data_IF_100791763176
#
_entry.id   IF_100791763176
#
_cell.length_a   1.000
_cell.length_b   1.000
_cell.length_c   1.000
_cell.angle_alpha   90.00
_cell.angle_beta   90.00
_cell.angle_gamma   90.00
#
_symmetry.space_group_name_H-M   'P 1'
#
loop_
_entity.id
_entity.type
_entity.pdbx_description
1 polymer ?
#
# COMPACT_ATOMS: atom_id res chain seq x y z
N UNK A 1 8.93 5.08 19.87
CA UNK A 1 8.74 4.09 19.41
C UNK A 1 7.31 3.72 19.45
N UNK A 2 6.81 2.41 18.62
CA UNK A 2 5.56 2.31 19.17
C UNK A 2 5.37 1.07 20.31
N UNK A 3 4.04 0.78 20.44
CA UNK A 3 3.71 -0.18 21.45
C UNK A 3 4.23 -1.37 21.46
N UNK A 4 4.89 -2.35 22.11
CA UNK A 4 5.25 -3.66 21.81
C UNK A 4 4.12 -4.88 22.35
N UNK A 5 3.62 -5.36 21.08
CA UNK A 5 2.46 -6.70 21.57
C UNK A 5 3.03 -7.82 21.42
N UNK A 6 2.93 -8.73 22.54
CA UNK A 6 3.86 -9.94 22.16
C UNK A 6 2.85 -11.18 22.55
N UNK A 7 3.08 -12.03 21.75
CA UNK A 7 1.69 -13.30 21.17
C UNK A 7 2.43 -14.72 21.39
N UNK A 8 1.93 -15.84 21.74
CA UNK A 8 2.20 -16.92 21.32
C UNK A 8 1.87 -18.09 20.11
N UNK A 9 2.54 -18.33 18.98
CA UNK A 9 1.26 -18.92 18.14
C UNK A 9 2.13 -20.05 18.13
N UNK A 10 0.88 -21.20 18.06
CA UNK A 10 1.00 -22.51 17.77
C UNK A 10 -0.36 -23.36 16.13
N UNK A 11 0.44 -24.21 16.36
CA UNK A 11 -0.04 -24.72 14.83
C UNK A 11 -1.50 -24.94 14.49
N UNK A 12 -2.38 -25.12 15.59
CA UNK A 12 -4.16 -24.64 15.74
C UNK A 12 -4.58 -23.44 16.26
N UNK A 13 -3.95 -22.62 16.51
CA UNK A 13 -4.20 -21.50 17.31
C UNK A 13 -3.17 -20.51 17.06
N UNK A 14 -3.55 -19.50 16.06
CA UNK A 14 -3.35 -18.51 15.42
C UNK A 14 -3.30 -16.85 16.47
N UNK A 15 -2.26 -16.49 16.38
CA UNK A 15 -2.35 -15.19 17.45
C UNK A 15 -3.25 -14.17 16.58
N UNK A 16 -4.05 -13.64 16.82
CA UNK A 16 -4.67 -12.72 15.78
C UNK A 16 -4.76 -11.32 16.31
N UNK A 17 -4.36 -10.31 16.12
CA UNK A 17 -4.18 -8.76 16.32
C UNK A 17 -5.08 -7.64 15.48
N UNK A 18 -6.18 -7.34 16.10
CA UNK A 18 -6.92 -6.61 15.21
C UNK A 18 -6.73 -5.17 15.79
N UNK A 19 -6.20 -4.23 14.17
CA UNK A 19 -5.77 -3.45 14.40
C UNK A 19 -6.72 -1.86 14.63
N UNK A 20 -8.08 -2.28 14.57
CA UNK A 20 -9.18 -1.67 14.60
C UNK A 20 -9.73 -1.25 13.08
N UNK A 21 -10.56 -0.20 13.04
CA UNK A 21 -11.59 0.47 12.11
C UNK A 21 -11.22 1.81 11.70
N UNK A 22 -11.90 2.39 10.86
CA UNK A 22 -11.63 3.47 10.34
C UNK A 22 -10.81 4.07 9.36
N UNK A 23 -10.48 5.18 9.13
CA UNK A 23 -9.75 5.80 8.20
C UNK A 23 -8.12 6.32 8.45
N UNK A 24 -7.93 6.23 9.92
CA UNK A 24 -7.23 6.70 10.24
C UNK A 24 -6.26 5.48 11.20
N UNK A 25 -5.86 4.65 11.27
CA UNK A 25 -5.29 3.38 11.51
C UNK A 25 -3.69 3.32 11.43
N UNK A 26 -3.31 2.45 12.12
CA UNK A 26 -1.41 2.16 12.51
C UNK A 26 -1.61 1.72 10.26
N UNK A 27 -2.69 1.00 9.87
CA UNK A 27 -2.07 0.27 8.43
C UNK A 27 -2.92 1.38 7.26
N UNK A 28 -3.52 2.58 8.04
CA UNK A 28 -4.37 2.91 6.96
C UNK A 28 -3.72 4.50 7.09
N UNK A 29 -3.47 5.44 6.16
CA UNK A 29 -3.01 6.85 6.68
C UNK A 29 -4.47 7.43 5.78
N UNK A 30 -4.49 8.89 5.93
CA UNK A 30 -5.45 9.34 4.92
C UNK A 30 -4.93 10.15 4.15
N UNK A 31 -5.59 10.27 3.32
CA UNK A 31 -4.75 10.94 1.48
C UNK A 31 -4.30 12.07 1.92
N UNK A 32 -4.58 12.82 2.99
CA UNK A 32 -4.17 13.96 3.18
C UNK A 32 -2.07 14.04 3.75
N UNK A 33 -2.31 12.78 3.79
CA UNK A 33 -1.11 12.62 5.02
C UNK A 33 0.12 12.05 4.48
N UNK A 34 0.13 11.54 2.92
CA UNK A 34 1.16 11.09 2.15
C UNK A 34 2.08 11.97 2.01
N UNK A 35 3.26 11.05 2.00
CA UNK A 35 4.90 11.52 2.18
C UNK A 35 5.70 10.65 3.06
N UNK A 36 6.40 11.64 4.24
CA UNK A 36 7.21 10.89 5.04
C UNK A 36 6.39 10.73 6.40
N UNK A 37 6.03 9.51 7.02
CA UNK A 37 5.13 8.79 7.87
C UNK A 37 6.30 7.91 9.04
N UNK A 38 5.82 8.37 10.09
CA UNK A 38 6.03 7.74 11.85
C UNK A 38 4.87 6.69 12.03
N UNK A 39 5.23 5.70 12.54
CA UNK A 39 4.40 5.02 13.52
C UNK A 39 3.23 4.22 12.62
N UNK A 40 3.30 3.76 11.36
CA UNK A 40 2.67 3.54 10.55
C UNK A 40 2.73 1.92 9.88
N UNK A 41 4.04 1.48 10.28
CA UNK A 41 3.77 0.16 10.20
C UNK A 41 4.43 -0.84 11.18
N UNK A 42 4.17 -2.46 10.91
CA UNK A 42 4.47 -3.17 11.58
C UNK A 42 6.02 -4.00 11.68
N UNK A 43 7.01 -4.08 12.66
CA UNK A 43 7.81 -5.41 12.18
C UNK A 43 7.51 -6.47 13.66
N UNK A 44 7.71 -7.48 12.90
CA UNK A 44 7.45 -8.57 13.01
C UNK A 44 8.16 -9.40 13.90
N UNK A 45 8.68 -10.33 14.47
CA UNK A 45 9.70 -10.64 15.13
C UNK A 45 9.72 -12.04 15.71
N UNK A 46 10.25 -13.06 15.95
CA UNK A 46 9.99 -14.22 15.77
C UNK A 46 10.81 -15.20 16.44
N UNK A 47 10.64 -16.40 17.11
CA UNK A 47 11.83 -17.38 17.58
C UNK A 47 12.06 -18.67 16.76
N UNK A 48 10.97 -18.48 15.91
CA UNK A 48 10.75 -19.85 14.87
C UNK A 48 10.37 -19.01 13.49
N UNK A 49 9.87 -20.30 12.95
CA UNK A 49 9.38 -19.82 11.17
C UNK A 49 8.25 -19.25 11.69
N UNK A 50 7.26 -18.06 11.54
CA UNK A 50 5.75 -18.15 11.18
C UNK A 50 5.37 -17.82 9.83
N UNK A 51 4.20 -17.64 9.57
CA UNK A 51 3.26 -17.26 8.76
C UNK A 51 2.63 -15.87 9.51
N UNK A 52 2.46 -15.11 8.76
CA UNK A 52 2.26 -13.45 8.83
C UNK A 52 1.11 -13.33 6.95
N UNK A 53 -0.27 -13.15 7.78
CA UNK A 53 -1.52 -12.36 6.92
C UNK A 53 -1.36 -11.10 7.56
N UNK A 54 -2.16 -10.38 6.55
CA UNK A 54 -2.77 -9.12 6.88
C UNK A 54 -3.70 -9.00 6.43
N UNK A 55 -5.19 -9.06 6.35
CA UNK A 55 -6.03 -9.01 6.26
C UNK A 55 -7.02 -7.53 6.53
N UNK A 56 -7.54 -7.08 5.19
CA UNK A 56 -8.63 -5.76 5.39
C UNK A 56 -10.02 -6.15 4.42
N UNK A 57 -10.39 -5.69 5.16
CA UNK A 57 -12.44 -5.52 4.45
C UNK A 57 -12.67 -3.50 4.57
N UNK A 58 -12.84 -3.38 3.21
CA UNK A 58 -13.40 -2.19 3.00
C UNK A 58 -14.36 -1.86 2.56
N UNK A 59 -15.41 -0.52 2.44
CA UNK A 59 -16.51 -0.78 1.93
C UNK A 59 -17.49 0.10 3.31
N UNK A 60 -19.01 0.07 3.05
CA UNK A 60 -19.93 1.03 3.88
C UNK A 60 -20.33 -0.66 4.02
N UNK A 61 -20.85 -0.58 5.36
CA UNK A 61 -21.31 -1.72 6.09
C UNK A 61 -22.91 -1.48 5.42
N UNK A 62 -23.52 -2.36 4.86
CA UNK A 62 -24.84 -1.94 3.73
C UNK A 62 -25.93 -2.49 5.80
N UNK A 63 -26.87 -1.95 5.22
CA UNK A 63 -27.91 -2.34 6.24
C UNK A 63 -27.70 -3.93 6.59
N UNK A 64 -27.36 -4.71 5.32
CA UNK A 64 -26.70 -5.95 5.98
C UNK A 64 -25.45 -6.33 6.53
N UNK A 65 -24.70 -5.26 6.78
CA UNK A 65 -22.86 -5.76 7.60
C UNK A 65 -22.42 -6.37 6.17
N UNK A 66 -22.68 -6.12 5.08
CA UNK A 66 -21.86 -6.56 4.09
C UNK A 66 -20.84 -5.72 4.04
N UNK A 67 -19.36 -5.97 3.59
CA UNK A 67 -18.35 -5.14 3.10
C UNK A 67 -18.27 -5.54 2.08
N UNK A 68 -17.78 -4.86 0.98
CA UNK A 68 -18.19 -4.86 -0.60
C UNK A 68 -16.82 -4.79 -0.91
N UNK A 69 -15.67 -4.77 -0.52
CA UNK A 69 -14.67 -4.61 -0.93
C UNK A 69 -13.57 -5.84 0.42
N UNK A 70 -12.84 -6.48 0.26
CA UNK A 70 -12.04 -7.60 0.96
C UNK A 70 -10.16 -7.53 0.23
N UNK A 71 -9.52 -7.46 0.92
CA UNK A 71 -7.91 -7.71 0.58
C UNK A 71 -6.93 -8.52 1.55
N UNK A 72 -6.10 -8.42 0.93
CA UNK A 72 -5.35 -9.16 2.20
C UNK A 72 -3.52 -9.50 1.95
N UNK A 73 -2.72 -9.38 2.32
CA UNK A 73 -1.45 -9.72 1.79
C UNK A 73 -0.41 -10.92 2.81
N UNK A 74 0.09 -12.03 2.40
CA UNK A 74 1.04 -12.98 2.78
C UNK A 74 2.73 -11.83 2.95
N UNK A 75 2.88 -11.99 4.29
CA UNK A 75 4.17 -10.93 4.34
C UNK A 75 5.22 -12.35 3.92
N UNK A 76 6.48 -11.65 3.01
CA UNK A 76 7.66 -12.37 2.20
C UNK A 76 8.75 -12.74 3.44
N UNK A 77 8.33 -12.06 4.55
CA UNK A 77 9.56 -12.18 5.87
C UNK A 77 10.87 -11.60 5.04
N UNK A 78 12.01 -11.92 5.27
CA UNK A 78 12.97 -11.39 4.81
C UNK A 78 13.03 -11.62 2.80
N UNK A 79 12.67 -12.30 2.56
CA UNK A 79 12.50 -12.08 0.90
C UNK A 79 11.67 -10.86 0.39
N UNK A 80 11.13 -10.16 1.33
CA UNK A 80 11.02 -8.75 1.03
C UNK A 80 11.87 -7.59 1.18
N UNK A 81 13.20 -8.19 1.68
CA UNK A 81 13.92 -7.11 1.73
C UNK A 81 15.12 -6.64 0.65
N UNK A 82 15.41 -5.16 -0.14
CA UNK A 82 16.14 -5.32 -1.08
C UNK A 82 16.07 -3.87 -1.08
N UNK A 83 16.79 -3.88 -2.20
CA UNK A 83 17.08 -1.93 -2.54
C UNK A 83 16.84 -1.56 -4.11
N UNK A 84 15.93 -2.71 -4.79
CA UNK A 84 15.98 -2.23 -6.21
C UNK A 84 14.30 -3.20 -6.52
N UNK A 85 13.15 -2.38 -6.59
CA UNK A 85 11.78 -2.90 -7.15
C UNK A 85 10.75 -2.22 -8.44
N UNK A 86 10.23 -3.19 -8.69
CA UNK A 86 9.50 -2.67 -9.66
C UNK A 86 7.71 -2.43 -9.08
N UNK A 87 7.23 -1.37 -9.00
CA UNK A 87 5.91 -0.89 -8.06
C UNK A 87 4.96 -2.02 -9.37
N UNK A 88 3.58 -2.41 -8.49
CA UNK A 88 2.35 -3.13 -9.75
C UNK A 88 1.52 -2.43 -8.51
N UNK A 89 0.30 -2.56 -9.41
CA UNK A 89 -1.08 -2.22 -9.35
C UNK A 89 -2.06 -2.71 -10.20
N UNK A 90 -3.36 -2.99 -9.90
CA UNK A 90 -4.95 -3.30 -10.60
C UNK A 90 -4.38 -1.75 -10.97
N UNK A 91 -5.56 -2.06 -12.06
CA UNK A 91 -5.84 -0.53 -12.89
C UNK A 91 -7.38 -0.37 -11.81
N UNK A 92 -7.37 0.81 -11.91
CA UNK A 92 -8.68 1.63 -11.17
C UNK A 92 -8.78 2.73 -12.15
N UNK A 93 -10.00 2.66 -12.83
CA UNK A 93 -10.64 3.02 -13.86
C UNK A 93 -11.74 4.15 -13.40
N UNK A 94 -11.79 3.79 -11.94
CA UNK A 94 -12.70 4.95 -11.43
C UNK A 94 -12.67 6.46 -10.91
N UNK A 95 -13.42 7.27 -11.36
CA UNK A 95 -12.97 8.72 -11.10
C UNK A 95 -13.37 9.00 -9.70
N UNK A 96 -13.13 7.99 -8.48
CA UNK A 96 -13.39 8.42 -7.28
C UNK A 96 -11.69 8.73 -6.82
N UNK A 97 -12.22 9.80 -5.93
CA UNK A 97 -10.78 10.41 -5.02
C UNK A 97 -10.55 9.84 -4.01
N UNK A 98 -10.97 8.49 -3.30
CA UNK A 98 -11.06 7.63 -2.93
C UNK A 98 -10.10 6.13 -3.27
N UNK A 99 -10.32 6.28 -3.98
CA UNK A 99 -9.85 4.85 -5.22
C UNK A 99 -8.43 5.04 -5.69
N UNK A 100 -7.44 4.83 -4.88
CA UNK A 100 -6.09 5.13 -5.09
C UNK A 100 -5.24 3.81 -5.21
N UNK A 101 -4.02 4.43 -6.43
CA UNK A 101 -3.07 3.32 -6.64
C UNK A 101 -2.57 3.70 -5.59
N UNK A 102 -1.61 2.99 -5.12
CA UNK A 102 -0.02 3.79 -3.87
C UNK A 102 1.19 2.65 -3.99
N UNK A 103 1.78 3.24 -3.18
CA UNK A 103 3.04 2.56 -2.98
C UNK A 103 3.39 2.77 -1.20
N UNK A 104 4.03 2.34 -0.48
CA UNK A 104 4.42 2.60 0.95
C UNK A 104 5.74 1.47 1.01
N UNK A 105 6.76 2.42 1.01
CA UNK A 105 8.36 1.98 1.48
C UNK A 105 8.54 2.06 3.05
N UNK A 106 9.33 0.96 3.29
CA UNK A 106 9.33 1.29 5.06
C UNK A 106 11.28 0.95 4.98
N UNK A 107 11.54 1.78 5.23
CA UNK A 107 13.18 1.55 6.01
C UNK A 107 13.32 0.76 7.33
N UNK A 108 14.73 0.14 6.85
CA UNK A 108 15.08 -0.68 8.32
C UNK A 108 16.22 -0.01 9.02
N UNK A 109 16.52 0.39 8.49
CA UNK A 109 17.91 1.56 8.99
C UNK A 109 17.74 3.23 8.41
N UNK A 110 18.87 3.61 9.81
CA UNK A 110 18.46 5.09 9.64
C UNK A 110 19.50 5.65 7.98
N UNK A 111 19.12 6.80 8.18
CA UNK A 111 19.70 7.63 6.64
C UNK A 111 19.05 6.74 5.51
N UNK A 112 18.42 6.11 5.03
CA UNK A 112 18.46 5.83 3.72
C UNK A 112 17.85 6.16 2.40
N UNK A 113 18.65 6.37 1.85
CA UNK A 113 18.30 7.17 0.90
C UNK A 113 17.26 6.23 -0.51
N UNK A 114 16.13 6.84 -0.78
CA UNK A 114 15.37 6.11 -1.88
C UNK A 114 15.13 7.10 -2.82
N UNK A 115 15.45 6.45 -4.14
CA UNK A 115 14.61 7.14 -5.68
C UNK A 115 13.38 6.90 -5.94
N UNK A 116 12.44 7.57 -6.49
CA UNK A 116 11.35 6.25 -7.33
C UNK A 116 11.46 7.36 -8.84
N UNK A 117 11.87 6.76 -9.40
CA UNK A 117 11.71 6.74 -10.87
C UNK A 117 10.48 6.23 -12.09
N UNK A 118 10.89 6.70 -13.22
CA UNK A 118 10.03 5.97 -14.18
C UNK A 118 8.56 6.57 -13.74
N UNK A 119 7.82 7.49 -12.64
CA UNK A 119 6.59 7.79 -13.11
C UNK A 119 6.63 9.06 -14.16
N UNK A 120 5.26 8.85 -14.81
CA UNK A 120 5.21 9.97 -16.31
C UNK A 120 5.00 11.20 -15.54
N UNK A 121 6.28 11.86 -16.17
CA UNK A 121 6.22 13.84 -15.95
C UNK A 121 5.00 13.89 -15.65
N UNK A 122 3.84 15.16 -14.95
CA UNK A 122 3.24 15.38 -15.25
C UNK A 122 2.07 14.82 -14.46
N UNK A 123 2.39 13.57 -13.94
CA UNK A 123 1.18 13.22 -13.31
C UNK A 123 1.32 13.20 -11.92
N UNK A 124 -0.40 13.14 -11.30
CA UNK A 124 -0.46 14.43 -9.59
C UNK A 124 -0.94 13.29 -9.02
N UNK A 125 -0.39 13.66 -7.82
CA UNK A 125 0.01 12.10 -6.77
C UNK A 125 -1.45 13.08 -5.81
N UNK A 126 -2.02 12.01 -5.27
CA UNK A 126 -2.73 12.58 -4.15
C UNK A 126 -2.79 13.39 -3.18
N UNK A 127 -1.28 14.04 -2.56
CA UNK A 127 -0.97 15.32 -1.78
C UNK A 127 -1.16 16.41 -2.72
N UNK A 128 -1.48 16.16 -4.01
CA UNK A 128 -1.41 17.81 -4.82
C UNK A 128 -0.07 17.73 -5.67
N UNK A 129 0.80 17.61 -5.42
CA UNK A 129 2.43 17.25 -6.06
C UNK A 129 1.99 16.51 -7.45
N UNK A 130 2.80 17.42 -8.62
CA UNK A 130 2.87 17.08 -9.78
C UNK A 130 4.54 16.69 -10.30
N UNK A 131 4.38 15.06 -10.53
CA UNK A 131 5.83 14.65 -10.88
C UNK A 131 6.21 15.61 -11.86
N UNK A 132 7.59 16.19 -12.16
CA UNK A 132 8.64 16.98 -12.57
C UNK A 132 9.92 16.07 -13.34
N UNK A 133 9.96 14.84 -12.29
CA UNK A 133 11.18 14.00 -12.06
C UNK A 133 10.94 12.85 -11.34
N UNK A 134 12.46 12.48 -10.94
CA UNK A 134 12.33 11.51 -10.27
C UNK A 134 12.31 11.90 -7.98
N UNK A 135 11.65 11.35 -7.54
CA UNK A 135 11.59 11.14 -6.25
C UNK A 135 12.46 10.78 -5.44
N UNK A 136 12.89 12.18 -5.11
CA UNK A 136 13.99 11.10 -3.88
C UNK A 136 13.52 11.77 -2.33
N UNK A 137 13.97 10.69 -1.38
CA UNK A 137 13.46 10.65 -0.04
C UNK A 137 14.41 10.01 0.80
N UNK A 138 15.08 10.70 1.84
CA UNK A 138 15.68 9.95 3.07
C UNK A 138 14.67 9.57 4.73
N UNK A 139 15.02 8.49 5.00
CA UNK A 139 14.43 7.40 5.89
C UNK A 139 14.86 7.19 7.00
N UNK A 140 14.68 7.58 7.93
CA UNK A 140 15.25 6.63 9.12
C UNK A 140 14.82 5.10 9.85
N UNK A 141 15.49 4.95 10.32
CA UNK A 141 14.67 3.05 10.57
C UNK A 141 13.00 3.30 11.11
N UNK A 142 12.10 2.62 10.68
CA UNK A 142 10.61 2.48 10.95
C UNK A 142 10.00 3.39 10.30
N UNK A 143 10.71 5.06 9.54
CA UNK A 143 9.75 5.68 9.04
C UNK A 143 9.29 4.69 7.71
N UNK A 144 8.37 5.12 7.46
CA UNK A 144 7.82 4.61 5.64
C UNK A 144 7.47 6.03 5.09
N UNK A 145 7.62 6.01 3.40
CA UNK A 145 7.21 6.96 2.89
C UNK A 145 5.68 6.69 2.19
N UNK A 146 5.16 6.84 2.14
CA UNK A 146 3.82 6.59 1.08
C UNK A 146 3.63 7.79 0.08
N UNK A 147 2.95 7.20 -0.91
CA UNK A 147 2.66 7.85 -2.06
C UNK A 147 1.42 7.35 -2.90
N UNK A 148 0.62 7.60 -3.71
CA UNK A 148 -0.65 7.77 -3.80
C UNK A 148 -0.94 8.73 -5.22
N UNK A 149 -1.55 7.58 -6.42
CA UNK A 149 -1.97 8.83 -7.48
C UNK A 149 -3.44 9.37 -7.17
N UNK A 150 -3.49 10.57 -7.66
CA UNK A 150 -4.85 11.12 -7.35
C UNK A 150 -5.97 10.64 -8.66
N UNK A 151 -6.99 10.22 -8.30
CA UNK A 151 -7.98 9.74 -9.07
C UNK A 151 -9.02 10.57 -8.55
N UNK A 152 -9.34 11.63 -9.73
CA UNK A 152 -10.76 12.12 -10.10
C UNK A 152 -11.04 12.43 -11.56
N UNK A 153 -12.20 13.10 -11.86
CA UNK A 153 -12.73 12.96 -13.11
C UNK A 153 -11.48 14.18 -13.99
N UNK A 154 -10.66 14.30 -13.80
CA UNK A 154 -9.64 15.11 -14.67
C UNK A 154 -7.86 14.48 -14.59
N UNK A 155 -7.98 13.37 -13.83
CA UNK A 155 -6.47 12.79 -13.83
C UNK A 155 -6.52 10.99 -13.81
N UNK A 156 -8.32 10.58 -14.43
CA UNK A 156 -8.45 9.25 -15.05
C UNK A 156 -7.34 8.33 -15.70
N UNK A 157 -6.80 8.95 -16.00
CA UNK A 157 -5.56 9.03 -17.27
C UNK A 157 -4.25 8.58 -16.54
N UNK A 158 -4.03 9.05 -14.82
CA UNK A 158 -3.33 8.90 -13.95
C UNK A 158 -3.10 6.86 -13.39
N UNK A 159 -4.65 6.71 -13.67
CA UNK A 159 -4.79 4.98 -13.20
C UNK A 159 -3.70 3.88 -13.36
N UNK A 160 -2.90 4.18 -14.51
CA UNK A 160 -1.62 3.28 -14.93
C UNK A 160 -0.18 3.87 -14.38
N UNK A 161 -0.01 5.48 -14.08
CA UNK A 161 1.01 5.74 -14.65
C UNK A 161 2.29 5.32 -13.32
N UNK A 162 1.92 4.56 -11.97
CA UNK A 162 2.60 4.28 -10.79
C UNK A 162 3.25 3.09 -11.58
N UNK A 163 2.44 2.13 -12.05
CA UNK A 163 2.69 0.49 -12.86
C UNK A 163 3.90 0.58 -13.34
N UNK A 164 5.28 -0.24 -13.09
CA UNK A 164 6.26 -0.39 -13.58
C UNK A 164 7.28 1.01 -12.82
N UNK A 165 7.11 1.55 -11.86
CA UNK A 165 7.83 2.69 -11.67
C UNK A 165 9.28 2.07 -10.87
N UNK A 166 10.24 2.51 -10.91
CA UNK A 166 11.22 1.97 -10.01
C UNK A 166 11.37 2.37 -8.98
N UNK A 167 11.47 1.65 -7.94
CA UNK A 167 11.91 2.24 -6.40
C UNK A 167 13.28 1.31 -6.12
N UNK A 168 14.46 2.58 -5.98
CA UNK A 168 15.67 2.17 -5.65
C UNK A 168 16.51 2.83 -4.21
N UNK A 169 17.21 1.97 -3.18
CA UNK A 169 17.72 2.53 -2.41
C UNK A 169 19.06 2.18 -1.94
N UNK A 170 19.88 2.93 -1.18
CA UNK A 170 20.83 2.55 -0.89
C UNK A 170 21.09 1.56 0.36
N UNK A 171 20.32 1.32 0.80
CA UNK A 171 20.33 -0.08 2.23
C UNK A 171 18.93 -0.38 1.76
N UNK A 172 18.47 -1.74 2.31
CA UNK A 172 17.52 -2.87 2.14
C UNK A 172 16.18 -1.79 2.91
N UNK A 173 15.40 -2.01 2.29
CA UNK A 173 14.31 -1.68 2.53
C UNK A 173 12.53 -2.49 2.02
N UNK A 174 11.88 -2.45 2.31
CA UNK A 174 10.06 -3.31 2.31
C UNK A 174 9.61 -2.51 1.57
N UNK A 175 8.69 -2.75 0.60
CA UNK A 175 8.25 -2.21 -0.67
C UNK A 175 6.43 -3.05 -0.70
N UNK A 176 5.20 -1.98 0.00
CA UNK A 176 3.75 -2.24 -0.40
C UNK A 176 3.53 -1.62 -1.67
N UNK A 177 2.91 -2.55 -2.36
CA UNK A 177 2.36 -1.97 -3.48
C UNK A 177 0.56 -2.24 -3.72
N UNK A 178 -0.24 -1.47 -3.98
CA UNK A 178 -1.85 -1.98 -4.92
C UNK A 178 -2.56 -0.86 -4.83
N UNK A 179 -4.06 -1.08 -5.15
CA UNK A 179 -4.56 -0.19 -5.22
C UNK A 179 -5.94 -0.17 -4.25
N UNK A 180 -7.07 0.53 -3.98
CA UNK A 180 -8.27 0.55 -3.62
C UNK A 180 -9.14 0.31 -4.58
N UNK A 181 -10.30 -0.55 -4.48
CA UNK A 181 -11.29 -1.30 -5.69
C UNK A 181 -10.32 -1.41 -7.31
N UNK A 182 -9.13 -1.47 -7.32
CA UNK A 182 -8.44 -1.92 -8.25
C UNK A 182 -9.27 -3.06 -9.24
N UNK A 183 -9.57 -3.14 -10.29
CA UNK A 183 -9.75 -4.25 -11.13
C UNK A 183 -9.28 -4.97 -12.30
N UNK A 184 -9.46 -5.69 -12.62
CA UNK A 184 -8.60 -6.59 -13.87
C UNK A 184 -10.52 -6.91 -14.98
N UNK A 185 -10.82 -6.97 -14.41
CA UNK A 185 -12.16 -7.21 -14.89
C UNK A 185 -12.73 -5.97 -16.86
N UNK A 186 -12.92 -7.01 -17.45
CA UNK A 186 -13.58 -6.55 -18.76
C UNK A 186 -14.80 -6.00 -18.69
N UNK A 187 -15.52 -6.98 -17.68
CA UNK A 187 -17.33 -7.09 -17.85
C UNK A 187 -17.52 -5.94 -16.93
N UNK A 188 -18.21 -4.84 -17.39
CA UNK A 188 -18.85 -3.80 -16.74
C UNK A 188 -20.41 -3.95 -16.56
N UNK A 189 -20.46 -3.72 -15.04
CA UNK A 189 -21.67 -3.77 -14.48
C UNK A 189 -22.71 -2.50 -15.25
N UNK A 190 -24.08 -2.46 -14.77
CA UNK A 190 -25.55 -1.68 -15.30
C UNK A 190 -24.93 -0.22 -15.44
N UNK A 191 -23.92 0.30 -14.62
CA UNK A 191 -23.46 1.56 -14.59
C UNK A 191 -22.06 2.16 -15.22
N UNK A 192 -21.87 0.95 -16.43
CA UNK A 192 -20.64 1.40 -16.71
C UNK A 192 -19.14 1.09 -16.19
N UNK A 193 -19.16 0.58 -14.74
CA UNK A 193 -17.98 0.38 -14.11
C UNK A 193 -17.41 -0.98 -14.16
N UNK A 194 -16.38 -1.38 -14.21
CA UNK A 194 -15.74 -2.93 -14.16
C UNK A 194 -16.07 -3.44 -12.75
N UNK A 195 -16.78 -4.65 -13.08
CA UNK A 195 -17.14 -5.81 -11.92
C UNK A 195 -15.92 -6.57 -11.51
N UNK A 196 -16.17 -6.88 -10.11
CA UNK A 196 -15.00 -7.81 -9.13
C UNK A 196 -13.84 -6.72 -9.18
N UNK A 197 -14.31 -5.62 -8.67
CA UNK A 197 -13.56 -4.87 -7.88
C UNK A 197 -13.26 -5.15 -6.63
N UNK A 198 -12.13 -5.23 -6.02
CA UNK A 198 -11.20 -5.70 -4.97
C UNK A 198 -10.00 -4.65 -3.87
N UNK A 199 -9.64 -4.72 -2.76
CA UNK A 199 -8.71 -4.27 -2.01
C UNK A 199 -6.92 -5.06 -2.96
N UNK A 200 -6.68 -4.34 -3.86
CA UNK A 200 -5.69 -5.17 -3.98
C UNK A 200 -4.04 -4.82 -3.29
N UNK A 201 -3.31 -5.32 -2.53
CA UNK A 201 -2.16 -5.29 -2.01
C UNK A 201 -1.47 -6.31 -2.00
N UNK A 202 0.23 -6.39 -2.16
CA UNK A 202 1.24 -6.98 -1.87
C UNK A 202 2.39 -6.49 -1.33
N UNK A 203 2.90 -7.27 -0.61
CA UNK A 203 4.18 -6.75 -0.32
C UNK A 203 5.65 -7.69 -1.05
N UNK A 204 6.00 -6.96 -2.23
CA UNK A 204 6.35 -7.15 -2.82
C UNK A 204 8.15 -7.01 -3.20
N UNK A 205 8.46 -8.12 -3.87
CA UNK A 205 9.81 -8.73 -3.78
C UNK A 205 11.07 -7.91 -4.71
N UNK A 206 12.30 -8.11 -4.36
CA UNK A 206 13.25 -6.78 -5.50
C UNK A 206 13.37 -8.17 -6.21
#
# INVERSE_FOLDING_TARGET
GGSIITGVVKKDSPFIYLIGQGQDTQLFTPKTTFGIINNKGYVVEAEDLIYVSVRVNAGFASQNNSYNHAGGLVSKGNSALGKEFRLGAMLNPLNDTSLLNFASILSTENGTKIIISNIEIGTRLANGIIISGPIEVTLNKNESYIIALENNSNTVSNSSKMIGALVESDKPVVVNSGSFAGSNSTIMNAQGNPAGRDVGFDQIVP
#
